data_IF_620367357301
#
_entry.id   IF_620367357301
#
_cell.length_a   1.000
_cell.length_b   1.000
_cell.length_c   1.000
_cell.angle_alpha   90.00
_cell.angle_beta   90.00
_cell.angle_gamma   90.00
#
_symmetry.space_group_name_H-M   'P 1'
#
loop_
_entity.id
_entity.type
_entity.pdbx_description
1 polymer ?
2 non-polymer ?
3 non-polymer ?
4 water ?
#
# COMPACT_ATOMS: atom_id res chain seq x y z
N UNK A 1 -14.73 20.45 -5.83
CA UNK A 1 -15.05 19.80 -4.61
C UNK A 1 -14.01 18.72 -4.25
N UNK A 2 -14.42 17.44 -4.26
CA UNK A 2 -13.51 16.34 -3.94
C UNK A 2 -13.94 14.95 -4.43
N UNK A 3 -13.12 13.94 -4.18
CA UNK A 3 -13.39 12.58 -4.65
C UNK A 3 -12.84 11.49 -3.73
N UNK A 4 -13.36 10.28 -3.96
CA UNK A 4 -12.93 9.11 -3.17
C UNK A 4 -13.00 7.90 -4.06
N UNK A 5 -11.99 7.05 -3.94
CA UNK A 5 -11.95 5.91 -4.83
C UNK A 5 -13.21 5.06 -4.64
N UNK A 6 -13.59 4.55 -5.78
CA UNK A 6 -14.68 3.64 -5.92
C UNK A 6 -14.18 2.37 -5.21
N UNK A 7 -12.88 2.30 -5.08
CA UNK A 7 -12.31 1.14 -4.46
C UNK A 7 -12.62 0.97 -3.01
N UNK A 8 -12.92 2.09 -2.33
CA UNK A 8 -13.22 2.00 -0.90
C UNK A 8 -14.47 1.12 -0.75
N UNK A 9 -15.51 1.36 -1.57
CA UNK A 9 -16.66 0.49 -1.42
C UNK A 9 -16.43 -0.93 -2.03
N UNK A 10 -15.60 -1.00 -3.02
CA UNK A 10 -15.36 -2.28 -3.66
C UNK A 10 -14.75 -3.28 -2.67
N UNK A 11 -13.87 -2.80 -1.78
CA UNK A 11 -13.25 -3.70 -0.82
C UNK A 11 -14.01 -3.82 0.48
N UNK A 12 -15.16 -3.21 0.53
CA UNK A 12 -16.12 -3.30 1.67
C UNK A 12 -15.76 -2.56 2.90
N UNK A 13 -15.03 -1.53 2.65
CA UNK A 13 -14.56 -0.70 3.78
C UNK A 13 -15.69 0.07 4.52
N UNK A 14 -16.73 0.46 3.77
CA UNK A 14 -17.80 1.24 4.36
C UNK A 14 -18.51 0.53 5.46
N UNK A 15 -18.59 -0.81 5.37
CA UNK A 15 -19.22 -1.59 6.41
C UNK A 15 -18.48 -1.40 7.74
N UNK A 16 -17.17 -1.33 7.67
CA UNK A 16 -16.34 -1.18 8.85
C UNK A 16 -16.38 0.21 9.34
N UNK A 17 -16.34 1.11 8.42
CA UNK A 17 -16.44 2.45 8.83
C UNK A 17 -17.73 2.58 9.59
N UNK A 18 -18.81 2.02 9.06
CA UNK A 18 -20.11 2.23 9.66
C UNK A 18 -20.25 1.68 11.04
N UNK A 19 -19.35 0.74 11.34
CA UNK A 19 -19.30 0.05 12.58
C UNK A 19 -18.29 0.76 13.50
N UNK A 20 -17.78 1.94 13.05
CA UNK A 20 -16.86 2.66 13.91
C UNK A 20 -15.44 2.18 13.78
N UNK A 21 -15.06 1.47 12.74
CA UNK A 21 -13.64 1.10 12.61
C UNK A 21 -13.13 1.89 11.43
N UNK A 22 -12.20 2.80 11.67
CA UNK A 22 -11.65 3.64 10.62
C UNK A 22 -10.11 3.75 10.62
N UNK A 23 -9.48 2.87 11.39
CA UNK A 23 -8.04 2.92 11.38
C UNK A 23 -7.46 3.79 12.48
N UNK A 24 -8.28 4.18 13.41
CA UNK A 24 -7.76 4.98 14.51
C UNK A 24 -6.65 4.25 15.33
N UNK A 25 -5.66 5.06 15.62
CA UNK A 25 -4.54 4.61 16.40
C UNK A 25 -3.71 3.58 15.66
N UNK A 26 -3.82 3.52 14.32
CA UNK A 26 -2.96 2.57 13.61
C UNK A 26 -1.92 3.46 12.89
N UNK A 27 -0.60 3.11 12.97
CA UNK A 27 0.40 3.92 12.29
C UNK A 27 0.80 3.28 10.97
N UNK A 28 0.63 4.00 9.87
CA UNK A 28 0.93 3.45 8.54
C UNK A 28 2.02 4.27 7.92
N UNK A 29 3.06 3.57 7.55
CA UNK A 29 4.13 4.35 6.93
C UNK A 29 3.93 4.28 5.42
N UNK A 30 3.88 5.42 4.76
CA UNK A 30 3.73 5.41 3.32
C UNK A 30 5.11 5.65 2.78
N UNK A 31 5.76 4.53 2.40
CA UNK A 31 7.14 4.58 1.88
C UNK A 31 7.07 4.95 0.45
N UNK A 32 7.36 6.22 0.10
CA UNK A 32 7.11 6.60 -1.27
C UNK A 32 7.76 7.94 -1.56
N UNK A 33 7.18 8.76 -2.44
CA UNK A 33 7.76 10.06 -2.79
C UNK A 33 7.47 11.19 -1.85
N UNK A 34 7.09 10.89 -0.60
CA UNK A 34 6.78 11.91 0.32
C UNK A 34 5.26 12.05 0.31
N UNK A 35 4.81 12.95 1.14
CA UNK A 35 3.39 13.18 1.23
C UNK A 35 3.16 14.72 1.39
N UNK A 36 2.37 15.33 0.53
CA UNK A 36 2.13 16.74 0.82
C UNK A 36 1.16 16.87 2.00
N UNK A 37 1.69 17.08 3.21
CA UNK A 37 0.85 17.27 4.40
C UNK A 37 0.04 18.59 4.40
N UNK A 38 0.33 19.45 3.42
CA UNK A 38 -0.44 20.69 3.36
C UNK A 38 -1.86 20.43 2.93
N UNK A 39 -2.08 19.30 2.29
CA UNK A 39 -3.39 18.99 1.80
C UNK A 39 -4.35 18.98 2.91
N UNK A 40 -5.40 19.77 2.76
CA UNK A 40 -6.44 19.84 3.79
C UNK A 40 -6.95 18.49 4.16
N UNK A 41 -6.98 17.57 3.20
CA UNK A 41 -7.59 16.31 3.61
C UNK A 41 -6.63 15.27 4.10
N UNK A 42 -5.41 15.64 4.26
CA UNK A 42 -4.46 14.66 4.72
C UNK A 42 -3.78 15.11 5.97
N UNK A 43 -3.73 14.27 6.95
CA UNK A 43 -2.96 14.64 8.10
C UNK A 43 -1.88 13.63 8.30
N UNK A 44 -0.73 14.21 8.34
CA UNK A 44 0.47 13.48 8.44
C UNK A 44 1.06 13.55 9.83
N UNK A 45 1.12 12.45 10.46
CA UNK A 45 1.64 12.44 11.86
C UNK A 45 3.13 12.51 12.06
N UNK A 46 3.96 12.21 11.07
CA UNK A 46 5.39 12.20 11.25
C UNK A 46 6.03 11.68 9.97
N UNK A 47 7.27 11.37 10.00
CA UNK A 47 7.87 10.83 8.79
C UNK A 47 9.33 11.16 8.71
N UNK A 48 9.96 10.87 7.59
CA UNK A 48 11.33 11.11 7.41
C UNK A 48 11.64 11.01 5.96
N UNK A 49 12.68 11.77 5.53
CA UNK A 49 13.14 11.69 4.13
C UNK A 49 14.55 11.05 4.10
N UNK A 50 14.73 10.16 3.18
CA UNK A 50 16.00 9.49 3.04
C UNK A 50 16.55 9.86 1.65
N UNK A 51 15.88 10.79 0.94
CA UNK A 51 16.37 11.25 -0.39
C UNK A 51 17.31 12.40 -0.09
N UNK A 52 18.58 12.16 -0.24
CA UNK A 52 19.47 13.21 0.16
C UNK A 52 19.22 14.58 -0.38
N UNK A 53 18.61 14.70 -1.56
CA UNK A 53 18.39 15.96 -2.17
C UNK A 53 17.09 16.53 -1.89
N UNK A 54 16.27 15.81 -1.17
CA UNK A 54 14.99 16.33 -0.80
C UNK A 54 14.82 15.99 0.65
N UNK A 55 15.08 16.99 1.45
CA UNK A 55 15.10 16.81 2.91
C UNK A 55 13.76 16.86 3.59
N UNK A 56 12.73 17.41 2.91
CA UNK A 56 11.43 17.48 3.48
C UNK A 56 10.45 16.31 3.09
N UNK A 57 10.13 15.37 3.96
CA UNK A 57 9.25 14.32 3.49
C UNK A 57 7.84 14.84 3.38
N UNK A 58 7.63 16.08 3.88
CA UNK A 58 6.31 16.59 3.84
C UNK A 58 5.95 17.34 2.58
N UNK A 59 6.89 17.33 1.70
CA UNK A 59 6.74 17.96 0.45
C UNK A 59 6.79 16.83 -0.60
N UNK A 60 5.82 16.77 -1.50
CA UNK A 60 5.86 15.74 -2.51
C UNK A 60 5.88 16.34 -3.86
N UNK A 61 7.04 16.33 -4.46
CA UNK A 61 7.23 16.90 -5.80
C UNK A 61 6.86 16.04 -7.00
N UNK A 62 6.55 14.87 -6.68
CA UNK A 62 6.18 14.01 -7.74
C UNK A 62 4.64 13.84 -7.75
N UNK A 63 3.98 13.74 -6.58
CA UNK A 63 2.54 13.55 -6.41
C UNK A 63 2.24 12.08 -6.14
N UNK A 64 3.20 11.21 -6.50
CA UNK A 64 2.97 9.80 -6.25
C UNK A 64 2.57 9.47 -4.81
N UNK A 65 3.40 9.83 -3.84
CA UNK A 65 3.09 9.51 -2.48
C UNK A 65 1.84 10.15 -1.90
N UNK A 66 1.52 11.35 -2.35
CA UNK A 66 0.32 12.06 -1.82
C UNK A 66 -0.96 11.29 -2.21
N UNK A 67 -0.93 10.82 -3.46
CA UNK A 67 -2.06 10.10 -4.00
C UNK A 67 -2.21 8.82 -3.24
N UNK A 68 -1.08 8.15 -3.12
CA UNK A 68 -1.11 6.87 -2.42
C UNK A 68 -1.66 7.05 -0.95
N UNK A 69 -1.13 8.06 -0.30
CA UNK A 69 -1.48 8.33 1.03
C UNK A 69 -2.92 8.65 1.09
N UNK A 70 -3.39 9.45 0.11
CA UNK A 70 -4.80 9.73 0.08
C UNK A 70 -5.62 8.43 0.04
N UNK A 71 -5.16 7.41 -0.65
CA UNK A 71 -5.92 6.18 -0.73
C UNK A 71 -5.96 5.42 0.56
N UNK A 72 -4.83 5.41 1.25
CA UNK A 72 -4.85 4.74 2.54
C UNK A 72 -5.92 5.46 3.44
N UNK A 73 -5.92 6.81 3.43
CA UNK A 73 -6.88 7.48 4.28
C UNK A 73 -8.30 7.23 3.86
N UNK A 74 -8.45 7.12 2.56
CA UNK A 74 -9.80 6.91 2.07
C UNK A 74 -10.35 5.63 2.65
N UNK A 75 -9.54 4.62 2.66
CA UNK A 75 -9.92 3.36 3.21
C UNK A 75 -9.94 3.34 4.78
N UNK A 76 -8.99 4.04 5.41
CA UNK A 76 -8.84 4.11 6.87
C UNK A 76 -8.60 5.60 7.24
N UNK A 77 -9.71 6.35 7.17
CA UNK A 77 -9.72 7.77 7.40
C UNK A 77 -9.08 8.25 8.74
N UNK A 78 -9.04 7.39 9.78
CA UNK A 78 -8.46 7.78 11.06
C UNK A 78 -7.05 7.29 11.30
N UNK A 79 -6.42 6.73 10.30
CA UNK A 79 -5.09 6.23 10.47
C UNK A 79 -4.12 7.30 10.66
N UNK A 80 -3.02 6.99 11.30
CA UNK A 80 -1.97 7.97 11.43
C UNK A 80 -0.95 7.73 10.36
N UNK A 81 -0.84 8.59 9.39
CA UNK A 81 0.11 8.42 8.29
C UNK A 81 1.48 8.96 8.62
N UNK A 82 2.49 8.25 8.17
CA UNK A 82 3.89 8.63 8.28
C UNK A 82 4.49 8.87 6.90
N UNK A 83 4.99 10.08 6.60
CA UNK A 83 5.48 10.27 5.23
C UNK A 83 6.93 9.83 5.27
N UNK A 84 7.26 8.75 4.60
CA UNK A 84 8.62 8.19 4.54
C UNK A 84 9.08 8.29 3.08
N UNK A 85 9.75 9.38 2.83
CA UNK A 85 10.23 9.68 1.52
C UNK A 85 11.50 8.98 1.11
N UNK A 86 11.34 7.99 0.20
CA UNK A 86 12.50 7.23 -0.33
C UNK A 86 12.65 7.35 -1.87
N UNK A 87 11.74 8.16 -2.47
CA UNK A 87 11.68 8.41 -3.88
C UNK A 87 11.76 9.91 -4.11
N UNK A 88 12.67 10.28 -5.03
CA UNK A 88 12.82 11.68 -5.36
C UNK A 88 11.74 12.11 -6.36
N UNK A 89 11.72 13.42 -6.64
CA UNK A 89 10.75 14.10 -7.48
C UNK A 89 10.48 13.40 -8.78
N UNK A 90 11.55 12.80 -9.36
CA UNK A 90 11.37 12.06 -10.63
C UNK A 90 10.72 10.70 -10.35
N UNK A 91 10.12 10.42 -9.17
CA UNK A 91 9.57 9.12 -8.88
C UNK A 91 10.61 7.96 -8.69
N UNK A 92 11.93 8.19 -8.69
CA UNK A 92 12.86 7.10 -8.54
C UNK A 92 13.68 7.06 -7.21
N UNK A 93 14.13 5.90 -6.74
CA UNK A 93 14.87 5.94 -5.50
C UNK A 93 15.84 4.79 -5.38
N UNK A 94 16.91 4.99 -4.60
CA UNK A 94 17.88 3.94 -4.37
C UNK A 94 17.33 2.82 -3.48
N UNK A 95 17.79 1.59 -3.73
CA UNK A 95 17.27 0.57 -2.90
C UNK A 95 17.71 0.96 -1.53
N UNK A 96 18.87 1.57 -1.41
CA UNK A 96 19.25 1.88 -0.01
C UNK A 96 18.30 2.80 0.74
N UNK A 97 17.75 3.78 -0.01
CA UNK A 97 16.81 4.75 0.56
C UNK A 97 15.60 3.99 1.06
N UNK A 98 15.14 3.09 0.19
CA UNK A 98 13.99 2.30 0.51
C UNK A 98 14.21 1.45 1.81
N UNK A 99 15.38 0.80 1.95
CA UNK A 99 15.73 -0.01 3.12
C UNK A 99 15.71 0.89 4.33
N UNK A 100 16.33 2.05 4.10
CA UNK A 100 16.41 3.02 5.18
C UNK A 100 15.04 3.43 5.61
N UNK A 101 14.15 3.60 4.66
CA UNK A 101 12.86 3.94 5.07
C UNK A 101 12.19 2.73 5.74
N UNK A 102 12.46 1.53 5.20
CA UNK A 102 11.83 0.41 5.90
C UNK A 102 12.36 0.34 7.35
N UNK A 103 13.68 0.58 7.50
CA UNK A 103 14.23 0.47 8.84
C UNK A 103 13.63 1.46 9.76
N UNK A 104 13.45 2.64 9.22
CA UNK A 104 12.89 3.69 10.01
C UNK A 104 11.51 3.27 10.53
N UNK A 105 10.73 2.58 9.65
CA UNK A 105 9.38 2.23 10.02
C UNK A 105 9.38 1.18 11.14
N UNK A 106 10.35 0.26 11.08
CA UNK A 106 10.48 -0.73 12.16
C UNK A 106 10.83 -0.03 13.48
N UNK A 107 11.89 0.80 13.38
CA UNK A 107 12.37 1.55 14.56
C UNK A 107 11.34 2.46 15.18
N UNK A 108 10.44 2.95 14.40
CA UNK A 108 9.45 3.84 14.83
C UNK A 108 8.10 3.15 15.09
N UNK A 109 8.20 1.86 15.13
CA UNK A 109 7.03 1.05 15.46
C UNK A 109 5.82 1.28 14.62
N UNK A 110 5.99 1.32 13.29
CA UNK A 110 4.79 1.40 12.45
C UNK A 110 4.04 0.11 12.49
N UNK A 111 2.72 0.14 12.40
CA UNK A 111 1.92 -1.05 12.38
C UNK A 111 1.81 -1.62 11.00
N UNK A 112 1.83 -0.74 10.03
CA UNK A 112 1.74 -1.22 8.66
C UNK A 112 2.66 -0.37 7.80
N UNK A 113 3.22 -1.03 6.75
CA UNK A 113 4.06 -0.38 5.78
C UNK A 113 3.45 -0.55 4.40
N UNK A 114 3.33 0.55 3.70
CA UNK A 114 2.83 0.50 2.32
C UNK A 114 4.01 0.89 1.41
N UNK A 115 4.33 0.01 0.49
CA UNK A 115 5.37 0.27 -0.49
C UNK A 115 4.82 0.19 -1.93
N UNK A 116 4.33 1.36 -2.41
CA UNK A 116 3.81 1.42 -3.78
C UNK A 116 5.02 1.72 -4.66
N UNK A 117 5.97 0.78 -4.66
CA UNK A 117 7.17 0.94 -5.40
C UNK A 117 7.72 -0.47 -5.67
N UNK A 118 8.69 -0.49 -6.56
CA UNK A 118 9.35 -1.74 -6.94
C UNK A 118 10.44 -1.58 -8.00
N UNK A 119 11.29 -2.56 -8.04
CA UNK A 119 12.36 -2.61 -9.01
C UNK A 119 12.49 -4.08 -9.43
N UNK A 120 13.14 -4.30 -10.56
CA UNK A 120 13.27 -5.63 -11.08
C UNK A 120 14.34 -6.50 -10.43
N UNK A 121 15.31 -5.97 -9.69
CA UNK A 121 16.32 -6.85 -9.12
C UNK A 121 16.15 -6.99 -7.64
N UNK A 122 16.50 -8.17 -7.12
CA UNK A 122 16.34 -8.37 -5.72
C UNK A 122 17.57 -7.88 -5.03
N UNK A 123 17.52 -7.69 -3.71
CA UNK A 123 18.66 -7.27 -2.92
C UNK A 123 18.54 -8.02 -1.58
N UNK A 124 19.60 -8.58 -1.09
CA UNK A 124 19.40 -9.31 0.14
C UNK A 124 19.06 -8.43 1.32
N UNK A 125 19.60 -7.23 1.21
CA UNK A 125 19.45 -6.25 2.22
C UNK A 125 18.01 -5.78 2.19
N UNK A 126 17.39 -5.72 0.99
CA UNK A 126 15.99 -5.30 0.92
C UNK A 126 15.22 -6.45 1.46
N UNK A 127 15.57 -7.65 1.02
CA UNK A 127 14.81 -8.77 1.58
C UNK A 127 14.90 -8.81 3.12
N UNK A 128 16.14 -8.52 3.58
CA UNK A 128 16.35 -8.61 4.99
C UNK A 128 15.50 -7.61 5.76
N UNK A 129 15.37 -6.39 5.21
CA UNK A 129 14.63 -5.33 5.83
C UNK A 129 13.14 -5.68 5.92
N UNK A 130 12.57 -6.13 4.80
CA UNK A 130 11.15 -6.52 4.84
C UNK A 130 10.95 -7.73 5.77
N UNK A 131 11.91 -8.62 5.71
CA UNK A 131 11.77 -9.81 6.56
C UNK A 131 11.84 -9.42 8.03
N UNK A 132 12.74 -8.47 8.31
CA UNK A 132 12.86 -8.03 9.70
C UNK A 132 11.63 -7.25 10.13
N UNK A 133 11.11 -6.38 9.25
CA UNK A 133 9.89 -5.62 9.57
C UNK A 133 8.75 -6.61 9.93
N UNK A 134 8.56 -7.70 9.12
CA UNK A 134 7.55 -8.71 9.42
C UNK A 134 7.89 -9.42 10.74
N UNK A 135 9.13 -9.78 10.93
CA UNK A 135 9.45 -10.42 12.18
C UNK A 135 9.17 -9.50 13.36
N UNK A 136 9.31 -8.18 13.16
CA UNK A 136 9.05 -7.21 14.19
C UNK A 136 7.58 -6.99 14.46
N UNK A 137 6.75 -7.54 13.60
CA UNK A 137 5.32 -7.56 13.60
C UNK A 137 4.65 -6.52 12.76
N UNK A 138 5.29 -5.98 11.77
CA UNK A 138 4.67 -4.93 10.97
C UNK A 138 3.95 -5.56 9.79
N UNK A 139 2.84 -5.04 9.39
CA UNK A 139 2.21 -5.64 8.19
C UNK A 139 2.80 -4.96 7.00
N UNK A 140 3.46 -5.73 6.15
CA UNK A 140 4.15 -5.10 5.03
C UNK A 140 3.38 -5.37 3.74
N UNK A 141 3.06 -4.30 3.04
CA UNK A 141 2.28 -4.42 1.80
C UNK A 141 3.01 -3.64 0.67
N UNK A 142 2.98 -4.23 -0.50
CA UNK A 142 3.63 -3.61 -1.59
C UNK A 142 2.89 -3.81 -2.89
N UNK A 143 3.09 -2.84 -3.76
CA UNK A 143 2.56 -3.00 -5.12
C UNK A 143 3.18 -4.24 -5.79
N UNK A 144 2.39 -5.00 -6.56
CA UNK A 144 2.99 -6.13 -7.23
C UNK A 144 3.89 -5.73 -8.37
N UNK A 145 3.58 -4.58 -8.92
CA UNK A 145 4.35 -4.10 -10.03
C UNK A 145 3.43 -3.88 -11.23
N UNK A 146 3.93 -3.11 -12.20
CA UNK A 146 3.05 -2.84 -13.36
C UNK A 146 3.74 -3.34 -14.66
N UNK A 147 4.31 -4.52 -14.59
CA UNK A 147 5.09 -5.13 -15.62
C UNK A 147 4.35 -6.00 -16.60
N UNK A 148 3.01 -6.13 -16.53
CA UNK A 148 2.30 -6.94 -17.49
C UNK A 148 2.71 -8.37 -17.29
N UNK A 149 2.76 -9.08 -18.42
CA UNK A 149 3.13 -10.48 -18.46
C UNK A 149 4.36 -10.70 -19.38
N UNK A 150 4.93 -11.89 -19.24
CA UNK A 150 6.07 -12.31 -20.03
C UNK A 150 6.03 -13.83 -20.08
N UNK A 151 5.03 -14.35 -20.72
CA UNK A 151 4.96 -15.78 -20.77
C UNK A 151 4.59 -16.35 -19.43
N UNK A 152 5.37 -17.35 -19.03
CA UNK A 152 5.14 -18.03 -17.78
C UNK A 152 5.99 -17.46 -16.65
N UNK A 153 6.80 -16.47 -17.03
CA UNK A 153 7.66 -15.81 -16.09
C UNK A 153 6.93 -14.87 -15.13
N UNK A 154 7.40 -14.88 -13.90
CA UNK A 154 6.86 -14.01 -12.91
C UNK A 154 7.24 -12.56 -13.23
N UNK A 155 6.30 -11.64 -13.10
CA UNK A 155 6.68 -10.31 -13.38
C UNK A 155 6.51 -9.47 -12.11
N UNK A 156 6.38 -10.16 -10.98
CA UNK A 156 6.24 -9.43 -9.74
C UNK A 156 7.58 -8.80 -9.45
N UNK A 157 7.65 -7.57 -9.11
CA UNK A 157 8.88 -6.86 -8.80
C UNK A 157 9.20 -6.93 -7.30
N UNK A 158 10.35 -6.37 -6.93
CA UNK A 158 10.76 -6.41 -5.52
C UNK A 158 10.49 -5.05 -4.87
N UNK A 159 10.11 -5.01 -3.61
CA UNK A 159 10.00 -6.12 -2.70
C UNK A 159 8.76 -7.00 -2.73
N UNK A 160 7.77 -6.59 -3.54
CA UNK A 160 6.58 -7.35 -3.54
C UNK A 160 6.90 -8.83 -3.74
N UNK A 161 8.00 -9.12 -4.37
CA UNK A 161 8.28 -10.55 -4.66
C UNK A 161 8.61 -11.44 -3.45
N UNK A 162 8.99 -10.81 -2.33
CA UNK A 162 9.39 -11.57 -1.17
C UNK A 162 8.18 -12.11 -0.47
N UNK A 163 8.27 -13.36 -0.09
CA UNK A 163 7.17 -13.99 0.56
C UNK A 163 6.81 -13.22 1.85
N UNK A 164 7.77 -12.54 2.51
CA UNK A 164 7.22 -11.85 3.68
C UNK A 164 6.29 -10.64 3.36
N UNK A 165 6.25 -10.26 2.08
CA UNK A 165 5.49 -9.11 1.67
C UNK A 165 4.22 -9.46 1.07
N UNK A 166 3.23 -8.60 1.31
CA UNK A 166 1.91 -8.85 0.67
C UNK A 166 1.92 -8.03 -0.61
N UNK A 167 2.03 -8.71 -1.72
CA UNK A 167 2.15 -8.11 -3.05
C UNK A 167 0.73 -8.05 -3.60
N UNK A 168 0.37 -6.81 -3.95
CA UNK A 168 -1.01 -6.52 -4.41
C UNK A 168 -1.09 -6.14 -5.88
N UNK A 169 -1.91 -6.87 -6.63
CA UNK A 169 -2.18 -6.58 -8.07
C UNK A 169 -3.34 -5.63 -8.10
N UNK A 170 -3.68 -5.19 -9.29
CA UNK A 170 -4.79 -4.28 -9.39
C UNK A 170 -5.86 -4.81 -10.28
N UNK A 171 -7.03 -4.53 -9.87
CA UNK A 171 -8.23 -4.83 -10.68
C UNK A 171 -8.94 -3.51 -10.95
N UNK A 172 -9.92 -3.53 -11.87
CA UNK A 172 -10.69 -2.35 -12.16
C UNK A 172 -11.99 -2.48 -11.39
N UNK A 173 -12.95 -1.57 -11.69
CA UNK A 173 -14.18 -1.62 -10.94
C UNK A 173 -15.01 -2.87 -11.21
N UNK A 174 -14.72 -3.64 -12.24
CA UNK A 174 -15.45 -4.86 -12.57
C UNK A 174 -14.71 -6.06 -12.10
N UNK A 175 -13.64 -5.79 -11.34
CA UNK A 175 -12.88 -6.91 -10.86
C UNK A 175 -12.05 -7.61 -11.92
N UNK A 176 -11.81 -6.90 -13.05
CA UNK A 176 -10.99 -7.47 -14.09
C UNK A 176 -9.58 -7.09 -13.81
N UNK A 177 -8.63 -8.04 -13.95
CA UNK A 177 -7.23 -7.68 -13.74
C UNK A 177 -6.87 -6.65 -14.75
N UNK A 178 -6.07 -5.70 -14.30
CA UNK A 178 -5.57 -4.62 -15.19
C UNK A 178 -4.45 -5.15 -16.05
N UNK A 179 -4.52 -4.74 -17.31
CA UNK A 179 -3.52 -5.24 -18.20
C UNK A 179 -2.07 -5.12 -17.72
N UNK A 180 -1.81 -4.05 -16.99
CA UNK A 180 -0.45 -3.82 -16.53
C UNK A 180 -0.09 -4.58 -15.29
N UNK A 181 -1.04 -5.18 -14.59
CA UNK A 181 -0.72 -5.82 -13.28
C UNK A 181 0.25 -6.97 -13.36
N UNK A 182 1.32 -6.88 -12.57
CA UNK A 182 2.34 -7.88 -12.58
C UNK A 182 1.72 -9.19 -12.22
N UNK A 183 2.32 -10.32 -12.69
CA UNK A 183 1.72 -11.65 -12.42
C UNK A 183 2.79 -12.62 -11.96
N UNK A 184 2.41 -13.80 -11.43
CA UNK A 184 3.41 -14.73 -10.96
C UNK A 184 2.88 -15.33 -9.67
N UNK A 185 3.54 -16.38 -9.20
CA UNK A 185 3.08 -16.97 -7.99
C UNK A 185 3.20 -16.08 -6.73
N UNK A 186 3.94 -15.01 -6.73
CA UNK A 186 4.19 -14.18 -5.60
C UNK A 186 3.07 -13.17 -5.40
N UNK A 187 2.17 -13.08 -6.40
CA UNK A 187 1.04 -12.14 -6.30
C UNK A 187 0.16 -12.66 -5.20
N UNK A 188 -0.29 -11.82 -4.25
CA UNK A 188 -1.02 -12.37 -3.11
C UNK A 188 -2.47 -12.05 -3.16
N UNK A 189 -2.77 -10.78 -3.37
CA UNK A 189 -4.18 -10.40 -3.43
C UNK A 189 -4.32 -9.23 -4.43
N UNK A 190 -5.57 -8.86 -4.74
CA UNK A 190 -5.81 -7.73 -5.68
C UNK A 190 -6.61 -6.63 -4.99
N UNK A 191 -6.46 -5.45 -5.53
CA UNK A 191 -7.27 -4.40 -4.98
C UNK A 191 -7.51 -3.43 -6.12
N UNK A 192 -8.45 -2.53 -6.00
CA UNK A 192 -8.75 -1.65 -7.12
C UNK A 192 -7.52 -0.81 -7.44
N UNK A 193 -7.17 -0.70 -8.72
CA UNK A 193 -6.00 0.07 -9.07
C UNK A 193 -6.06 0.77 -10.42
N UNK A 194 -7.26 0.95 -10.96
CA UNK A 194 -7.40 1.62 -12.22
C UNK A 194 -8.15 2.92 -12.09
N UNK A 195 -7.61 4.03 -12.59
CA UNK A 195 -8.35 5.29 -12.44
C UNK A 195 -8.81 5.53 -11.05
N UNK A 196 -7.91 5.48 -10.10
CA UNK A 196 -8.31 5.72 -8.71
C UNK A 196 -8.08 7.17 -8.38
N UNK A 197 -9.18 7.79 -7.99
CA UNK A 197 -9.17 9.18 -7.64
C UNK A 197 -8.62 9.31 -6.24
N UNK A 198 -7.72 10.26 -6.11
CA UNK A 198 -7.09 10.52 -4.83
C UNK A 198 -6.51 11.92 -4.75
N UNK A 199 -6.06 12.21 -3.55
CA UNK A 199 -5.42 13.50 -3.31
C UNK A 199 -4.15 13.69 -4.04
N UNK A 200 -4.02 14.91 -4.55
CA UNK A 200 -2.79 15.33 -5.19
C UNK A 200 -2.26 16.60 -4.49
N UNK A 201 -0.97 16.87 -4.71
CA UNK A 201 -0.42 18.06 -4.10
C UNK A 201 -1.21 19.28 -4.54
N UNK A 202 -1.30 20.28 -3.66
CA UNK A 202 -1.94 21.59 -3.98
C UNK A 202 -3.47 21.61 -3.84
N UNK A 203 -3.98 20.92 -2.85
CA UNK A 203 -5.43 20.83 -2.64
C UNK A 203 -6.11 20.50 -3.93
N UNK A 204 -5.59 19.45 -4.51
CA UNK A 204 -6.12 18.85 -5.73
C UNK A 204 -6.40 17.33 -5.57
N UNK A 205 -7.09 16.80 -6.57
CA UNK A 205 -7.43 15.41 -6.62
C UNK A 205 -7.18 14.92 -8.03
N UNK A 206 -7.13 13.63 -8.21
CA UNK A 206 -6.85 13.25 -9.56
C UNK A 206 -6.82 11.76 -9.54
N UNK A 207 -6.81 11.25 -10.73
CA UNK A 207 -6.82 9.81 -10.85
C UNK A 207 -5.45 9.34 -11.31
N UNK A 208 -5.12 8.10 -10.94
CA UNK A 208 -3.90 7.44 -11.32
C UNK A 208 -4.27 5.95 -11.41
N UNK A 209 -3.52 5.23 -12.19
CA UNK A 209 -3.68 3.81 -12.30
C UNK A 209 -2.33 3.17 -11.98
N UNK A 210 -2.41 1.99 -11.37
CA UNK A 210 -1.19 1.27 -11.07
C UNK A 210 -1.37 0.31 -9.90
N UNK A 211 -0.50 -0.66 -9.76
CA UNK A 211 -0.54 -1.50 -8.61
C UNK A 211 -0.18 -0.59 -7.44
N UNK A 212 0.47 0.56 -7.70
CA UNK A 212 0.76 1.50 -6.64
C UNK A 212 -0.54 2.02 -6.02
N UNK A 213 -1.70 1.94 -6.75
CA UNK A 213 -2.95 2.46 -6.24
C UNK A 213 -3.66 1.32 -5.57
N UNK A 214 -3.30 0.12 -6.01
CA UNK A 214 -3.99 -1.06 -5.40
C UNK A 214 -3.48 -1.25 -3.95
N UNK A 215 -2.16 -1.21 -3.84
CA UNK A 215 -1.45 -1.44 -2.62
C UNK A 215 -2.04 -0.74 -1.34
N UNK A 216 -2.22 0.64 -1.43
CA UNK A 216 -2.74 1.43 -0.34
C UNK A 216 -4.11 1.03 0.13
N UNK A 217 -4.92 0.49 -0.78
CA UNK A 217 -6.20 -0.01 -0.33
C UNK A 217 -6.02 -1.20 0.59
N UNK A 218 -5.00 -2.03 0.37
CA UNK A 218 -4.79 -3.19 1.24
C UNK A 218 -4.11 -2.69 2.52
N UNK A 219 -3.28 -1.64 2.43
CA UNK A 219 -2.60 -1.09 3.60
C UNK A 219 -3.63 -0.47 4.46
N UNK A 220 -4.60 0.25 3.83
CA UNK A 220 -5.66 0.80 4.59
C UNK A 220 -6.48 -0.31 5.25
N UNK A 221 -6.77 -1.36 4.50
CA UNK A 221 -7.47 -2.54 4.98
C UNK A 221 -6.86 -3.04 6.26
N UNK A 222 -5.59 -3.29 6.19
CA UNK A 222 -4.93 -3.78 7.39
C UNK A 222 -5.20 -2.87 8.59
N UNK A 223 -5.14 -1.58 8.29
CA UNK A 223 -5.39 -0.57 9.34
C UNK A 223 -6.77 -0.65 9.99
N UNK A 224 -7.79 -0.84 9.16
CA UNK A 224 -9.11 -0.98 9.66
C UNK A 224 -9.20 -2.22 10.53
N UNK A 225 -8.61 -3.34 10.07
CA UNK A 225 -8.64 -4.58 10.81
C UNK A 225 -7.92 -4.44 12.18
N UNK A 226 -6.80 -3.72 12.16
CA UNK A 226 -6.08 -3.50 13.36
C UNK A 226 -6.92 -2.62 14.31
N UNK A 227 -7.61 -1.60 13.77
CA UNK A 227 -8.45 -0.76 14.65
C UNK A 227 -9.59 -1.53 15.30
N UNK A 228 -9.97 -2.65 14.72
CA UNK A 228 -11.01 -3.42 15.38
C UNK A 228 -10.36 -4.38 16.27
N UNK A 229 -9.18 -4.87 15.87
CA UNK A 229 -8.53 -5.93 16.61
C UNK A 229 -7.09 -5.50 16.88
N UNK A 230 -7.00 -4.48 17.72
CA UNK A 230 -5.74 -3.87 18.10
C UNK A 230 -4.72 -4.91 18.60
N UNK A 231 -5.09 -6.09 19.05
CA UNK A 231 -4.09 -7.05 19.52
C UNK A 231 -3.80 -8.12 18.49
N UNK A 232 -4.37 -8.06 17.31
CA UNK A 232 -4.01 -9.17 16.44
C UNK A 232 -2.63 -8.91 15.91
N UNK A 233 -1.92 -9.94 15.60
CA UNK A 233 -0.58 -9.72 15.04
C UNK A 233 -0.67 -9.50 13.53
N UNK A 234 0.46 -9.15 12.91
CA UNK A 234 0.52 -9.02 11.45
C UNK A 234 0.15 -10.37 10.85
N UNK A 235 0.63 -11.45 11.47
CA UNK A 235 0.31 -12.75 10.90
C UNK A 235 -1.18 -12.88 10.76
N UNK A 236 -1.90 -12.64 11.84
CA UNK A 236 -3.35 -12.73 11.80
C UNK A 236 -3.98 -11.76 10.79
N UNK A 237 -3.48 -10.51 10.74
CA UNK A 237 -3.98 -9.52 9.81
C UNK A 237 -3.81 -10.03 8.41
N UNK A 238 -2.60 -10.48 8.18
CA UNK A 238 -2.35 -10.94 6.82
C UNK A 238 -3.21 -12.17 6.41
N UNK A 239 -3.19 -13.19 7.29
CA UNK A 239 -3.94 -14.37 6.94
C UNK A 239 -5.42 -14.05 6.69
N UNK A 240 -5.99 -13.14 7.47
CA UNK A 240 -7.42 -12.86 7.31
C UNK A 240 -7.70 -12.10 6.01
N UNK A 241 -6.76 -11.26 5.61
CA UNK A 241 -6.90 -10.53 4.34
C UNK A 241 -6.88 -11.57 3.24
N UNK A 242 -5.91 -12.44 3.32
CA UNK A 242 -5.76 -13.51 2.35
C UNK A 242 -6.85 -14.55 2.34
N UNK A 243 -7.38 -14.96 3.49
CA UNK A 243 -8.35 -16.02 3.48
C UNK A 243 -9.79 -15.60 3.22
N UNK A 244 -10.03 -14.31 3.21
CA UNK A 244 -11.43 -13.89 3.03
C UNK A 244 -11.63 -13.20 1.73
N UNK A 245 -10.65 -13.33 0.84
CA UNK A 245 -10.83 -12.58 -0.41
C UNK A 245 -12.05 -13.11 -1.23
N UNK A 246 -12.40 -12.32 -2.26
CA UNK A 246 -13.45 -12.77 -3.18
C UNK A 246 -12.65 -13.37 -4.28
N UNK A 247 -12.81 -14.68 -4.46
CA UNK A 247 -12.06 -15.38 -5.49
C UNK A 247 -12.36 -14.82 -6.86
N UNK A 248 -11.35 -14.63 -7.72
CA UNK A 248 -11.60 -14.04 -9.04
C UNK A 248 -10.98 -15.06 -9.98
N UNK A 249 -10.07 -14.70 -10.89
CA UNK A 249 -9.56 -15.78 -11.68
C UNK A 249 -8.38 -16.49 -11.11
N UNK A 250 -7.59 -17.06 -12.01
CA UNK A 250 -6.48 -17.86 -11.55
C UNK A 250 -5.40 -17.14 -10.75
N UNK A 251 -4.84 -17.88 -9.78
CA UNK A 251 -3.83 -17.31 -8.89
C UNK A 251 -2.72 -16.52 -9.60
N UNK A 252 -2.24 -17.06 -10.70
CA UNK A 252 -1.16 -16.48 -11.45
C UNK A 252 -1.48 -15.07 -11.77
N UNK A 253 -2.71 -14.73 -12.05
CA UNK A 253 -3.12 -13.42 -12.43
C UNK A 253 -3.79 -12.62 -11.32
N UNK A 254 -4.44 -13.36 -10.40
CA UNK A 254 -5.23 -12.67 -9.36
C UNK A 254 -4.84 -12.99 -7.93
N UNK A 255 -3.82 -13.81 -7.73
CA UNK A 255 -3.50 -14.09 -6.32
C UNK A 255 -4.70 -14.82 -5.76
N UNK A 256 -5.01 -14.60 -4.52
CA UNK A 256 -6.17 -15.23 -3.93
C UNK A 256 -7.48 -14.48 -4.26
N UNK A 257 -7.36 -13.33 -4.97
CA UNK A 257 -8.52 -12.58 -5.32
C UNK A 257 -8.59 -11.21 -4.74
N UNK A 258 -9.82 -10.66 -4.78
CA UNK A 258 -9.95 -9.34 -4.26
C UNK A 258 -10.17 -9.32 -2.76
N UNK A 259 -9.52 -8.38 -2.09
CA UNK A 259 -9.69 -8.23 -0.65
C UNK A 259 -11.06 -7.78 -0.22
N UNK A 260 -11.49 -8.37 0.87
CA UNK A 260 -12.82 -8.03 1.40
C UNK A 260 -12.60 -7.73 2.86
N UNK A 261 -12.43 -6.46 3.16
CA UNK A 261 -12.11 -6.00 4.49
C UNK A 261 -13.18 -6.24 5.48
N UNK A 262 -14.38 -6.14 5.01
CA UNK A 262 -15.43 -6.40 6.02
C UNK A 262 -15.32 -7.82 6.53
N UNK A 263 -15.16 -8.76 5.58
CA UNK A 263 -15.06 -10.17 6.00
C UNK A 263 -13.78 -10.35 6.78
N UNK A 264 -12.71 -9.76 6.28
CA UNK A 264 -11.43 -9.92 6.96
C UNK A 264 -11.45 -9.55 8.44
N UNK A 265 -12.18 -8.52 8.77
CA UNK A 265 -12.07 -8.10 10.15
C UNK A 265 -12.85 -8.96 11.09
N UNK A 266 -13.51 -9.96 10.53
CA UNK A 266 -14.33 -10.85 11.35
C UNK A 266 -15.46 -10.15 12.12
#
# INVERSE_FOLDING_TARGET
AKCVSYGVSQIKAPALHSQGYTGSNVKVAVIDSGIDSSHPDLNVAGGASFVPSETNPFQDNNSHGTHVAGTVLAVAPSASLYAVKVLGADGSGQYSWIINGIEWAIANNMDVINMSLGGPSGSAALKAAVDKAVASGVVVVAAAGNEGTSGSSSTVGYPGKYPSVIAVGAVDSSNQRASFSSVGPELDVMAPGVSICSTLPGNKYGAKSGTSMASPHVAGAAALILSKHPNWTNTQVRSSLENTTTKLGDSFYYGKGLINVEAAAQ
#
